data_IF_467348774589
#
_entry.id   IF_467348774589
#
_cell.length_a   1.000
_cell.length_b   1.000
_cell.length_c   1.000
_cell.angle_alpha   90.00
_cell.angle_beta   90.00
_cell.angle_gamma   90.00
#
_symmetry.space_group_name_H-M   'P 1'
#
loop_
_entity.id
_entity.type
_entity.pdbx_description
1 polymer ?
#
# COMPACT_ATOMS: atom_id res chain seq x y z
N UNK A 1 -13.12 19.53 -26.51
CA UNK A 1 -13.98 18.77 -26.54
C UNK A 1 -13.58 17.21 -25.64
N UNK A 2 -13.62 17.70 -24.53
CA UNK A 2 -12.45 16.39 -23.58
C UNK A 2 -12.77 15.42 -22.40
N UNK A 3 -14.32 15.85 -22.70
CA UNK A 3 -15.58 14.90 -21.65
C UNK A 3 -15.55 13.44 -21.57
N UNK A 4 -15.40 12.39 -22.91
CA UNK A 4 -15.62 11.46 -23.00
C UNK A 4 -15.20 10.39 -22.78
N UNK A 5 -13.73 10.52 -22.48
CA UNK A 5 -12.77 9.74 -22.05
C UNK A 5 -12.94 9.11 -20.62
N UNK A 6 -12.93 10.54 -19.44
CA UNK A 6 -13.72 9.93 -18.12
C UNK A 6 -14.38 9.13 -17.66
N UNK A 7 -15.67 9.53 -18.67
CA UNK A 7 -16.83 8.86 -18.67
C UNK A 7 -16.78 7.22 -18.90
N UNK A 8 -16.16 7.17 -19.56
CA UNK A 8 -16.16 5.46 -19.67
C UNK A 8 -15.49 4.89 -18.81
N UNK A 9 -14.01 4.93 -18.31
CA UNK A 9 -13.15 4.88 -17.34
C UNK A 9 -13.99 4.83 -15.99
N UNK A 10 -14.93 5.49 -15.49
CA UNK A 10 -15.70 5.65 -14.45
C UNK A 10 -16.90 4.80 -14.32
N UNK A 11 -17.28 4.66 -15.80
CA UNK A 11 -18.63 3.53 -15.84
C UNK A 11 -17.94 2.45 -15.79
N UNK A 12 -16.78 1.71 -15.97
CA UNK A 12 -16.04 0.65 -16.02
C UNK A 12 -15.91 0.59 -14.80
N UNK A 13 -15.18 1.42 -13.94
CA UNK A 13 -15.05 1.44 -12.15
C UNK A 13 -16.20 1.02 -11.65
N UNK A 14 -17.20 1.26 -11.80
CA UNK A 14 -18.54 1.47 -10.95
C UNK A 14 -19.23 0.21 -11.53
N UNK A 15 -19.05 -0.80 -12.50
CA UNK A 15 -19.40 -1.67 -13.02
C UNK A 15 -18.85 -2.81 -11.95
N UNK A 16 -17.53 -2.54 -12.07
CA UNK A 16 -16.30 -3.55 -11.56
C UNK A 16 -16.83 -3.46 -9.96
N UNK A 17 -17.19 -2.22 -9.34
CA UNK A 17 -17.47 -2.11 -7.99
C UNK A 17 -18.27 -2.76 -7.52
N UNK A 18 -19.50 -2.76 -8.27
CA UNK A 18 -20.60 -3.41 -8.33
C UNK A 18 -20.71 -4.63 -8.34
N UNK A 19 -19.89 -5.41 -9.06
CA UNK A 19 -19.72 -6.87 -9.52
C UNK A 19 -18.99 -7.40 -7.94
N UNK A 20 -18.16 -7.08 -7.55
CA UNK A 20 -17.46 -6.98 -6.65
C UNK A 20 -17.92 -6.41 -5.20
N UNK A 21 -19.17 -6.13 -5.21
CA UNK A 21 -19.33 -5.54 -3.83
C UNK A 21 -19.07 -4.94 -3.15
N UNK A 22 -17.74 -4.01 -3.46
CA UNK A 22 -16.93 -2.87 -3.16
C UNK A 22 -16.73 -1.35 -3.45
N UNK A 23 -16.62 -0.24 -2.70
CA UNK A 23 -16.62 0.85 -3.06
C UNK A 23 -15.63 1.33 -4.28
N UNK A 24 -15.98 2.11 -5.27
CA UNK A 24 -15.30 2.40 -6.61
C UNK A 24 -13.75 2.73 -6.13
N UNK A 25 -13.22 3.75 -5.08
CA UNK A 25 -11.92 4.06 -5.09
C UNK A 25 -11.26 2.79 -4.62
N UNK A 26 -11.79 1.53 -4.16
CA UNK A 26 -10.94 0.39 -4.11
C UNK A 26 -10.27 -0.38 -5.60
N UNK A 27 -11.51 -0.62 -6.55
CA UNK A 27 -10.96 -0.99 -7.58
C UNK A 27 -10.18 0.31 -7.91
N UNK A 28 -10.35 1.28 -8.48
CA UNK A 28 -9.22 2.53 -8.83
C UNK A 28 -9.70 3.80 -8.36
N UNK A 29 -8.52 4.77 -7.82
CA UNK A 29 -8.83 6.07 -7.23
C UNK A 29 -9.19 7.05 -8.66
N UNK A 30 -10.30 8.11 -7.63
CA UNK A 30 -10.37 9.26 -8.86
C UNK A 30 -8.99 9.77 -9.12
N UNK A 31 -8.00 10.02 -8.76
CA UNK A 31 -6.76 10.32 -8.87
C UNK A 31 -6.09 9.47 -10.31
N UNK A 32 -6.29 8.13 -10.14
CA UNK A 32 -5.44 7.30 -10.77
C UNK A 32 -6.53 7.16 -12.47
N UNK A 33 -7.99 7.24 -12.27
CA UNK A 33 -9.13 7.54 -13.41
C UNK A 33 -8.19 8.71 -14.24
N UNK A 34 -8.52 10.32 -13.69
CA UNK A 34 -7.74 10.95 -13.95
C UNK A 34 -6.52 11.40 -14.78
N UNK A 35 -5.36 10.08 -13.96
CA UNK A 35 -4.38 10.19 -15.15
C UNK A 35 -4.35 8.93 -16.29
N UNK A 36 -5.09 7.82 -15.93
CA UNK A 36 -5.61 7.33 -17.41
C UNK A 36 -6.13 7.91 -18.31
N UNK A 37 -6.88 8.68 -17.96
CA UNK A 37 -7.57 9.38 -19.17
C UNK A 37 -6.61 10.55 -19.93
N UNK A 38 -5.73 10.91 -19.12
CA UNK A 38 -5.05 12.25 -19.50
C UNK A 38 -3.64 11.56 -20.45
N UNK A 39 -3.31 10.75 -19.96
CA UNK A 39 -2.05 10.05 -20.71
C UNK A 39 -2.15 8.48 -21.27
N UNK A 40 -3.08 8.08 -21.47
CA UNK A 40 -3.41 7.41 -22.30
C UNK A 40 -2.64 6.03 -21.89
N UNK A 41 -2.40 5.06 -21.33
CA UNK A 41 -1.56 3.97 -21.11
C UNK A 41 -2.20 3.07 -22.25
N UNK A 42 -1.18 2.46 -23.11
CA UNK A 42 -1.62 1.34 -24.13
C UNK A 42 -1.00 0.01 -24.09
N UNK A 43 -0.66 0.08 -23.17
CA UNK A 43 0.08 -1.10 -22.25
C UNK A 43 0.76 -1.49 -20.93
N UNK A 44 0.76 -2.56 -20.78
CA UNK A 44 0.83 -2.97 -19.33
C UNK A 44 1.91 -2.59 -18.51
N UNK A 45 3.37 -2.06 -19.58
CA UNK A 45 4.34 -1.43 -19.01
C UNK A 45 3.74 0.35 -18.50
N UNK A 46 3.41 1.36 -19.23
CA UNK A 46 2.70 2.16 -19.37
C UNK A 46 1.92 2.42 -18.12
N UNK A 47 0.83 1.38 -18.46
CA UNK A 47 0.20 1.68 -17.30
C UNK A 47 0.06 0.89 -15.82
N UNK A 48 1.27 0.26 -15.64
CA UNK A 48 2.20 0.22 -14.52
C UNK A 48 2.92 1.76 -13.93
N UNK A 49 2.85 2.49 -14.44
CA UNK A 49 3.69 3.52 -14.11
C UNK A 49 2.97 4.69 -13.89
N UNK A 50 1.37 4.44 -13.69
CA UNK A 50 0.65 5.26 -13.23
C UNK A 50 0.31 5.49 -11.60
N UNK A 51 0.87 6.54 -10.79
CA UNK A 51 0.40 5.76 -9.47
C UNK A 51 -0.64 5.16 -8.53
N UNK A 52 -0.41 4.23 -8.09
CA UNK A 52 -1.34 4.07 -7.12
C UNK A 52 -1.79 2.53 -8.19
N UNK A 53 -1.62 2.30 -9.10
CA UNK A 53 -1.61 1.07 -9.66
C UNK A 53 -0.67 -0.39 -9.33
N UNK A 54 -0.50 -0.97 -8.77
CA UNK A 54 0.45 -2.11 -8.81
C UNK A 54 -0.22 -2.96 -9.29
N UNK A 55 1.19 -4.22 -9.52
CA UNK A 55 0.74 -5.37 -10.21
C UNK A 55 -0.63 -6.03 -10.13
N UNK A 56 -0.77 -6.59 -8.28
CA UNK A 56 -2.07 -7.00 -8.42
C UNK A 56 -3.42 -6.17 -9.17
N UNK A 57 -2.94 -5.06 -9.32
CA UNK A 57 -4.39 -4.33 -9.61
C UNK A 57 -4.28 -4.35 -11.03
N UNK A 58 -3.01 -4.34 -11.75
CA UNK A 58 -3.28 -4.30 -13.31
C UNK A 58 -3.78 -5.85 -12.90
N UNK A 59 -2.98 -7.10 -12.61
CA UNK A 59 -3.40 -7.97 -13.12
C UNK A 59 -4.90 -8.79 -13.15
N UNK A 60 -5.77 -7.53 -12.22
CA UNK A 60 -7.36 -7.63 -12.02
C UNK A 60 -7.94 -6.93 -12.75
N UNK A 61 -7.76 -5.45 -13.63
CA UNK A 61 -8.66 -5.03 -13.80
C UNK A 61 -7.67 -4.46 -15.34
N UNK A 62 -6.39 -4.81 -14.92
CA UNK A 62 -5.64 -3.54 -16.46
C UNK A 62 -6.10 -3.71 -17.70
N UNK A 63 -6.01 -5.13 -18.22
CA UNK A 63 -6.60 -5.45 -19.64
C UNK A 63 -7.87 -4.82 -20.00
N UNK A 64 -8.52 -4.51 -18.94
CA UNK A 64 -10.12 -4.18 -19.70
C UNK A 64 -10.17 -2.69 -19.72
N UNK A 65 -9.36 -2.16 -18.74
CA UNK A 65 -8.87 -0.32 -18.88
C UNK A 65 -8.35 0.13 -20.02
N UNK A 66 -7.05 -0.80 -20.21
CA UNK A 66 -6.64 -0.58 -21.78
C UNK A 66 -7.17 -1.13 -22.53
N UNK A 67 -8.09 -1.99 -22.89
CA UNK A 67 -9.34 -1.96 -23.70
C UNK A 67 -9.75 -0.92 -24.45
N UNK A 68 -10.44 -0.32 -22.71
CA UNK A 68 -11.39 0.84 -22.96
C UNK A 68 -10.31 2.07 -23.79
N UNK A 69 -9.30 2.24 -23.15
CA UNK A 69 -8.09 3.48 -23.60
C UNK A 69 -8.04 3.08 -25.28
N UNK A 70 -7.86 1.77 -25.58
CA UNK A 70 -7.29 1.84 -27.27
C UNK A 70 -8.56 2.35 -27.92
N UNK A 71 -9.67 2.00 -27.40
CA UNK A 71 -11.15 1.87 -27.87
C UNK A 71 -11.18 3.14 -28.49
N UNK A 72 -11.34 3.89 -27.46
CA UNK A 72 -11.04 5.62 -27.52
C UNK A 72 -10.39 6.39 -28.28
N UNK A 73 -9.07 6.17 -28.09
CA UNK A 73 -7.84 6.45 -28.91
C UNK A 73 -8.07 6.24 -30.75
N UNK A 74 -8.67 5.35 -30.80
CA UNK A 74 -9.07 5.17 -31.99
C UNK A 74 -10.91 5.68 -32.20
N UNK A 75 -11.25 5.56 -31.51
CA UNK A 75 -12.59 6.21 -31.97
C UNK A 75 -12.73 8.01 -31.85
N UNK A 76 -11.90 8.81 -31.26
CA UNK A 76 -11.21 10.11 -31.48
C UNK A 76 -10.52 10.43 -32.23
N UNK A 77 -9.61 9.18 -33.04
CA UNK A 77 -8.55 9.47 -33.97
C UNK A 77 -7.66 10.38 -33.17
N UNK A 78 -7.14 9.83 -31.66
CA UNK A 78 -6.15 10.77 -31.43
C UNK A 78 -4.74 10.69 -32.01
N UNK A 79 -3.94 11.27 -32.13
CA UNK A 79 -3.10 11.71 -33.06
C UNK A 79 -1.48 10.89 -32.43
N UNK A 80 -0.85 9.88 -33.12
CA UNK A 80 0.67 9.35 -32.44
C UNK A 80 1.51 10.74 -32.08
N UNK A 81 1.60 11.60 -32.67
CA UNK A 81 2.27 13.13 -31.76
C UNK A 81 1.59 13.55 -30.34
N UNK A 82 0.25 13.34 -30.10
CA UNK A 82 -0.09 13.16 -28.90
C UNK A 82 0.20 12.16 -27.91
N UNK A 83 -0.20 11.19 -28.40
CA UNK A 83 0.21 9.65 -27.76
C UNK A 83 1.64 9.45 -26.80
N UNK A 84 2.48 10.06 -27.96
CA UNK A 84 4.16 10.05 -27.58
C UNK A 84 4.59 10.83 -26.85
N UNK A 85 3.47 12.58 -26.88
CA UNK A 85 3.84 13.71 -26.18
C UNK A 85 3.55 13.00 -24.58
N UNK A 86 2.39 12.43 -24.63
CA UNK A 86 1.79 11.52 -23.09
C UNK A 86 2.36 11.11 -22.47
N UNK A 87 3.30 10.13 -23.10
CA UNK A 87 3.64 8.74 -23.05
C UNK A 87 5.43 9.37 -22.33
N UNK A 88 5.88 10.74 -22.98
CA UNK A 88 7.07 11.13 -22.34
C UNK A 88 6.97 11.41 -21.10
N UNK A 89 5.46 12.88 -20.98
CA UNK A 89 5.37 13.18 -20.15
C UNK A 89 5.25 12.34 -19.12
N UNK A 90 4.65 11.20 -18.78
CA UNK A 90 4.37 9.96 -17.64
C UNK A 90 5.74 9.46 -17.38
N UNK A 91 6.62 9.45 -18.60
CA UNK A 91 8.34 8.82 -18.27
C UNK A 91 8.82 10.04 -17.43
N UNK A 92 8.94 11.12 -17.99
CA UNK A 92 8.83 12.32 -17.65
C UNK A 92 8.57 12.83 -15.58
N UNK A 93 7.76 12.24 -15.77
CA UNK A 93 7.03 12.63 -13.87
C UNK A 93 7.38 11.62 -13.45
N UNK A 94 7.96 10.41 -13.49
CA UNK A 94 8.60 9.67 -12.81
C UNK A 94 9.97 9.75 -12.16
N UNK A 95 10.34 10.69 -12.98
CA UNK A 95 12.38 11.21 -13.42
C UNK A 95 11.98 12.29 -12.16
N UNK A 96 10.81 12.93 -12.27
CA UNK A 96 11.07 14.36 -11.87
C UNK A 96 10.39 14.50 -10.90
N UNK A 97 9.60 13.50 -10.39
CA UNK A 97 8.37 13.66 -8.85
C UNK A 97 10.00 12.54 -7.98
N UNK A 98 10.90 11.65 -8.70
CA UNK A 98 11.91 11.75 -6.89
C UNK A 98 12.90 12.42 -6.64
N UNK A 99 12.91 13.86 -5.99
CA UNK A 99 13.84 13.70 -5.25
C UNK A 99 14.92 12.42 -5.15
N UNK A 100 16.12 12.09 -5.62
CA UNK A 100 16.78 10.84 -5.25
C UNK A 100 16.96 10.79 -3.63
N UNK A 101 15.97 10.77 -2.65
CA UNK A 101 15.83 10.24 -1.81
C UNK A 101 16.01 8.82 -1.79
N UNK A 102 17.34 8.65 -1.29
CA UNK A 102 17.71 6.66 -1.20
C UNK A 102 16.58 6.17 -0.66
N UNK A 103 16.20 4.90 -1.00
CA UNK A 103 14.98 3.99 -0.50
C UNK A 103 15.56 4.07 0.92
N UNK A 104 17.03 3.96 1.03
CA UNK A 104 17.55 3.66 2.40
C UNK A 104 17.26 4.62 2.87
N UNK A 105 17.46 6.22 2.08
CA UNK A 105 17.31 7.35 3.32
C UNK A 105 15.69 8.04 3.24
N UNK A 106 15.03 7.53 2.91
CA UNK A 106 13.59 7.56 3.25
C UNK A 106 13.28 6.23 4.27
N UNK A 107 13.42 4.99 3.99
CA UNK A 107 13.25 4.14 5.14
C UNK A 107 14.05 4.24 6.30
N UNK A 108 15.49 5.00 6.31
CA UNK A 108 15.89 5.45 7.63
C UNK A 108 15.00 7.11 7.81
N UNK A 109 14.82 7.95 7.66
CA UNK A 109 14.01 9.19 7.91
C UNK A 109 12.63 8.70 8.62
N UNK A 110 11.85 7.61 7.84
CA UNK A 110 10.70 6.96 9.07
C UNK A 110 11.12 6.08 9.85
N UNK A 111 12.19 4.76 10.00
CA UNK A 111 12.66 4.62 11.40
C UNK A 111 13.02 5.61 12.18
N UNK A 112 13.71 6.59 12.05
CA UNK A 112 14.13 7.85 12.93
C UNK A 112 12.48 8.39 13.56
N UNK A 113 11.82 8.65 13.09
CA UNK A 113 10.56 8.97 13.23
C UNK A 113 9.56 8.43 14.54
N UNK A 114 9.82 7.25 13.57
CA UNK A 114 8.97 5.46 14.34
C UNK A 114 9.19 5.85 15.93
N UNK A 115 11.13 6.09 15.86
CA UNK A 115 11.36 6.10 17.14
C UNK A 115 11.15 6.91 17.92
N UNK A 116 11.16 8.36 17.37
CA UNK A 116 10.83 9.32 17.98
C UNK A 116 9.33 9.07 18.61
N UNK A 117 8.46 8.60 18.12
CA UNK A 117 6.89 8.35 18.44
C UNK A 117 7.06 7.35 19.84
N UNK A 118 7.84 6.31 19.84
CA UNK A 118 8.01 5.53 21.02
C UNK A 118 9.03 5.93 21.78
N UNK A 119 9.92 6.72 22.13
CA UNK A 119 10.14 7.63 23.03
C UNK A 119 9.06 8.36 23.63
N UNK A 120 8.62 8.59 22.76
CA UNK A 120 7.17 9.62 23.06
C UNK A 120 6.12 9.01 24.66
N UNK A 121 6.45 7.09 23.98
CA UNK A 121 5.09 6.44 24.38
C UNK A 121 4.07 6.46 23.53
N UNK A 122 4.02 6.97 22.83
CA UNK A 122 2.56 6.87 21.67
C UNK A 122 2.17 5.81 21.28
N UNK A 123 0.73 5.39 21.16
CA UNK A 123 0.40 3.96 20.86
C UNK A 123 0.38 3.72 19.06
N UNK A 124 0.15 2.31 18.59
CA UNK A 124 0.43 2.08 17.25
C UNK A 124 -0.28 2.74 16.89
N UNK A 125 -1.28 2.79 16.84
CA UNK A 125 -2.60 3.89 16.07
C UNK A 125 -2.14 4.84 16.07
N UNK A 126 -2.35 5.69 17.11
CA UNK A 126 -1.33 6.87 16.84
C UNK A 126 -0.23 7.11 16.10
N UNK A 127 0.59 6.33 16.30
CA UNK A 127 1.51 6.56 15.40
C UNK A 127 1.42 6.39 13.70
N UNK A 128 0.51 5.16 13.45
CA UNK A 128 0.31 4.77 12.38
C UNK A 128 -0.80 6.08 11.70
N UNK A 129 -1.81 6.94 12.56
CA UNK A 129 -2.23 8.15 12.02
C UNK A 129 -1.38 9.28 11.99
N UNK A 130 -0.02 9.48 12.54
CA UNK A 130 0.80 10.78 12.60
C UNK A 130 1.35 10.54 11.56
N UNK A 131 1.77 9.66 11.12
CA UNK A 131 3.01 9.21 10.03
C UNK A 131 2.07 9.25 8.41
N UNK A 132 0.62 8.68 8.49
CA UNK A 132 -0.17 8.24 7.40
C UNK A 132 0.42 6.88 7.04
N UNK A 133 0.65 6.10 7.97
CA UNK A 133 1.10 4.83 7.53
C UNK A 133 0.04 3.57 8.50
N UNK A 134 0.02 2.17 7.83
CA UNK A 134 -0.52 1.61 8.91
C UNK A 134 -0.33 0.84 9.77
N UNK A 135 -0.54 0.02 10.25
CA UNK A 135 -0.51 -0.45 12.08
C UNK A 135 0.79 -1.71 11.33
N UNK A 136 0.57 -2.05 10.71
CA UNK A 136 1.37 -3.69 10.57
C UNK A 136 3.23 -2.48 9.93
N UNK A 137 2.71 -1.14 9.12
CA UNK A 137 4.11 -0.63 8.80
C UNK A 137 4.63 -0.58 10.30
N UNK A 138 3.89 0.03 10.78
CA UNK A 138 4.59 0.68 12.10
C UNK A 138 5.22 -0.04 12.64
N UNK A 139 4.42 -1.62 13.26
CA UNK A 139 5.42 -2.76 13.59
C UNK A 139 6.48 -3.33 13.06
N UNK A 140 6.40 -3.66 12.00
CA UNK A 140 7.90 -3.63 10.92
C UNK A 140 9.09 -3.05 11.34
N UNK A 141 8.35 -1.45 11.40
CA UNK A 141 9.90 -0.42 11.84
C UNK A 141 10.29 -0.55 12.98
N UNK A 142 8.93 -1.11 14.03
CA UNK A 142 9.23 -1.58 15.22
C UNK A 142 10.22 -2.73 15.38
N UNK A 143 10.06 -3.59 14.99
CA UNK A 143 10.96 -4.70 14.57
C UNK A 143 12.41 -4.41 14.12
N UNK A 144 12.08 -3.96 13.45
CA UNK A 144 13.96 -3.45 12.85
C UNK A 144 15.12 -2.53 13.28
N UNK A 145 13.90 -1.65 14.39
CA UNK A 145 14.33 -0.88 14.97
C UNK A 145 15.03 -1.54 16.22
N UNK A 146 14.43 -2.83 16.96
CA UNK A 146 14.87 -3.57 17.64
C UNK A 146 15.73 -4.14 17.27
N UNK A 147 16.01 -4.57 16.10
CA UNK A 147 17.38 -5.34 15.54
C UNK A 147 18.56 -4.23 15.77
N UNK A 148 18.58 -3.08 15.53
CA UNK A 148 19.53 -1.99 15.60
C UNK A 148 19.81 -1.56 16.74
N UNK A 149 18.90 -1.71 17.75
CA UNK A 149 19.28 -1.27 19.26
C UNK A 149 18.40 -2.40 19.99
N UNK A 150 18.46 -3.17 20.96
CA UNK A 150 17.84 -3.77 21.53
C UNK A 150 17.32 -3.48 22.68
N UNK A 151 18.30 -1.94 22.88
CA UNK A 151 17.24 -1.70 24.36
C UNK A 151 16.01 -0.66 24.31
N UNK A 152 15.89 -0.44 22.96
CA UNK A 152 14.26 0.85 23.13
C UNK A 152 13.33 -0.07 23.64
N UNK A 153 12.85 0.91 24.62
CA UNK A 153 11.81 0.57 25.84
C UNK A 153 10.54 0.64 25.05
N UNK A 154 10.15 -0.64 24.26
CA UNK A 154 8.69 -0.95 23.75
C UNK A 154 7.65 -1.90 24.67
N UNK A 155 8.16 -2.30 25.53
CA UNK A 155 6.98 -3.04 26.48
C UNK A 155 6.01 -2.26 26.71
N UNK A 156 5.21 -0.89 26.87
CA UNK A 156 4.36 -0.75 26.76
C UNK A 156 3.63 -0.50 25.93
N UNK A 157 4.17 -1.31 24.57
CA UNK A 157 3.48 -1.17 23.28
C UNK A 157 2.12 -2.88 23.62
N UNK A 158 2.50 -3.47 24.45
CA UNK A 158 1.70 -4.87 25.20
C UNK A 158 0.23 -4.20 25.38
N UNK A 159 0.58 -3.06 25.61
CA UNK A 159 -1.32 -2.41 26.20
C UNK A 159 -2.27 -2.60 24.48
N UNK A 160 -1.67 -2.54 23.70
CA UNK A 160 -2.33 -2.19 22.41
C UNK A 160 -2.40 -3.26 22.04
N UNK A 161 -2.25 -4.49 22.39
CA UNK A 161 -2.17 -5.84 21.85
C UNK A 161 -3.93 -6.52 22.42
N UNK A 162 -5.02 -6.43 21.93
CA UNK A 162 -6.22 -7.33 22.71
C UNK A 162 -5.98 -8.45 22.38
N UNK A 163 -5.83 -9.37 23.42
CA UNK A 163 -5.16 -10.71 23.52
C UNK A 163 -3.53 -11.04 23.63
N UNK A 164 -3.61 -10.31 23.79
CA UNK A 164 -1.77 -10.45 23.90
C UNK A 164 -1.20 -11.88 24.85
N UNK A 165 -1.54 -12.17 26.06
CA UNK A 165 -1.13 -13.40 26.87
C UNK A 165 -1.93 -15.01 25.59
N UNK A 166 -2.69 -14.40 25.32
CA UNK A 166 -3.14 -15.70 24.28
C UNK A 166 -2.27 -15.55 23.07
N UNK A 167 -1.91 -15.01 21.91
CA UNK A 167 -0.92 -14.77 21.57
C UNK A 167 0.42 -15.61 21.97
N UNK A 168 0.72 -15.07 23.25
CA UNK A 168 2.12 -15.06 23.55
C UNK A 168 1.93 -16.89 24.11
N UNK A 169 0.86 -17.23 24.41
CA UNK A 169 0.86 -18.94 24.90
C UNK A 169 0.68 -19.89 23.61
N UNK A 170 0.09 -19.08 22.12
CA UNK A 170 0.15 -19.47 20.67
C UNK A 170 1.97 -19.78 20.37
N UNK A 171 2.90 -18.47 20.80
CA UNK A 171 3.92 -18.73 20.30
C UNK A 171 4.99 -19.79 20.85
N UNK A 172 4.40 -19.81 22.39
CA UNK A 172 5.48 -20.58 23.44
C UNK A 172 4.38 -22.40 22.83
N UNK A 173 3.64 -22.96 22.17
CA UNK A 173 2.93 -23.94 21.35
C UNK A 173 3.56 -24.31 20.28
N UNK A 174 3.75 -23.31 19.52
CA UNK A 174 4.00 -23.72 17.94
C UNK A 174 5.24 -23.05 17.70
N UNK A 175 5.84 -22.27 18.42
CA UNK A 175 7.30 -21.64 18.35
C UNK A 175 7.47 -20.25 17.37
N UNK A 176 8.36 -19.37 17.65
CA UNK A 176 8.00 -17.80 17.14
C UNK A 176 8.50 -17.98 15.57
N UNK A 177 8.94 -18.93 15.10
CA UNK A 177 8.87 -19.14 13.38
C UNK A 177 7.82 -19.19 12.92
N UNK A 178 6.84 -19.30 13.40
CA UNK A 178 5.65 -20.15 12.71
C UNK A 178 4.21 -19.12 12.92
N UNK A 179 4.23 -18.07 12.07
CA UNK A 179 3.02 -16.96 12.17
C UNK A 179 1.97 -17.50 11.57
N UNK A 180 1.66 -18.12 10.73
CA UNK A 180 0.64 -18.47 9.77
C UNK A 180 -0.17 -19.79 10.31
N UNK A 181 0.19 -21.06 11.07
CA UNK A 181 -0.58 -21.00 12.29
C UNK A 181 -1.23 -20.65 13.35
N UNK A 182 -0.51 -19.67 13.72
CA UNK A 182 -0.65 -19.53 14.92
C UNK A 182 -1.85 -18.00 14.66
N UNK A 183 -2.21 -17.65 13.43
CA UNK A 183 -2.90 -16.74 13.08
C UNK A 183 -4.64 -17.77 12.40
N UNK A 184 -4.23 -18.80 12.53
CA UNK A 184 -5.46 -19.77 12.05
C UNK A 184 -5.94 -20.67 12.75
N UNK A 185 -5.40 -20.53 14.17
CA UNK A 185 -5.65 -20.54 15.59
C UNK A 185 -6.64 -19.81 16.29
N UNK A 186 -6.50 -18.64 16.08
CA UNK A 186 -7.29 -17.58 16.20
C UNK A 186 -8.74 -17.30 15.59
N UNK A 187 -8.45 -17.87 14.21
CA UNK A 187 -9.76 -17.93 12.86
C UNK A 187 -9.81 -16.79 12.76
N UNK A 188 -8.66 -15.40 12.62
CA UNK A 188 -8.78 -14.44 12.17
C UNK A 188 -9.35 -13.16 13.26
N UNK A 189 -9.72 -13.78 14.46
CA UNK A 189 -9.61 -13.17 15.36
C UNK A 189 -8.98 -12.21 16.43
N UNK A 190 -7.85 -12.26 15.61
CA UNK A 190 -6.77 -11.01 15.77
C UNK A 190 -5.61 -10.78 14.73
N UNK A 191 -5.41 -9.42 14.55
CA UNK A 191 -5.10 -8.99 13.82
C UNK A 191 -3.56 -9.27 13.37
N UNK A 192 -2.98 -9.27 12.06
CA UNK A 192 -1.94 -10.33 11.94
C UNK A 192 -0.52 -9.40 12.40
N UNK A 193 -0.94 -7.93 12.50
CA UNK A 193 -0.03 -7.10 12.69
C UNK A 193 0.36 -7.07 15.05
N UNK A 194 -0.51 -7.71 15.38
CA UNK A 194 -0.93 -7.78 16.81
C UNK A 194 0.14 -8.85 16.62
N UNK A 195 0.10 -10.07 15.95
CA UNK A 195 0.52 -11.17 16.35
C UNK A 195 2.47 -10.89 15.84
N UNK A 196 2.82 -10.47 15.08
CA UNK A 196 3.98 -9.65 14.56
C UNK A 196 4.40 -9.49 16.10
N UNK A 197 3.73 -8.37 16.11
CA UNK A 197 4.10 -7.01 17.50
C UNK A 197 4.41 -7.77 18.64
N UNK A 198 3.47 -9.22 19.24
CA UNK A 198 3.90 -10.10 20.46
C UNK A 198 5.02 -10.60 20.15
N UNK A 199 5.40 -10.97 18.72
CA UNK A 199 6.43 -11.70 18.38
C UNK A 199 7.58 -10.87 18.77
N UNK A 200 7.90 -9.31 18.36
CA UNK A 200 8.81 -8.91 18.89
C UNK A 200 9.15 -8.52 20.18
N UNK A 201 8.00 -8.13 20.54
CA UNK A 201 7.87 -7.97 22.01
C UNK A 201 8.47 -9.25 23.33
N UNK A 202 7.62 -10.39 22.68
CA UNK A 202 8.81 -11.52 23.25
C UNK A 202 10.27 -11.78 23.02
N UNK A 203 10.60 -11.30 22.01
CA UNK A 203 12.44 -11.61 21.46
C UNK A 203 12.78 -9.97 22.13
N UNK A 204 12.45 -9.10 21.83
CA UNK A 204 13.30 -7.84 22.61
C UNK A 204 13.17 -8.12 24.36
N UNK A 205 14.30 -7.80 24.64
CA UNK A 205 15.50 -8.24 26.14
C UNK A 205 14.75 -7.29 26.90
#
# INVERSE_FOLDING_TARGET
>A
DSGQSPNLLIESRNDLSKEKNVAGFIILSDVVLKELAYFYPINKDGFLLIKGIGENKFNLYGEKFISIINSYIKSENISNEILNTREQELKKSIQTERPKINVKERTETRKRRVKELIEQKMSIEDMANDLDLTSNTIVNYIGRLLTDDSSLDVKYLKESVNGYNDIVNAFKKYGTEKIGPIYVEFSGNVEYADIILVKVLMLSK
#
